data_IF_058517955373
#
_entry.id   IF_058517955373
#
_cell.length_a   1.000
_cell.length_b   1.000
_cell.length_c   1.000
_cell.angle_alpha   90.00
_cell.angle_beta   90.00
_cell.angle_gamma   90.00
#
_symmetry.space_group_name_H-M   'P 1'
#
loop_
_entity.id
_entity.type
_entity.pdbx_description
1 polymer ?
#
# COMPACT_ATOMS: atom_id res chain seq x y z
N UNK A 1 -8.41 -19.51 12.79
CA UNK A 1 -9.23 -18.16 12.18
C UNK A 1 -8.20 -17.19 12.29
N UNK A 2 -8.15 -16.73 10.89
CA UNK A 2 -6.99 -15.87 10.88
C UNK A 2 -7.05 -15.87 9.10
N UNK A 3 -8.05 -14.87 8.38
CA UNK A 3 -8.56 -15.14 7.24
C UNK A 3 -8.13 -13.70 6.52
N UNK A 4 -7.46 -13.01 6.84
CA UNK A 4 -7.45 -11.72 6.45
C UNK A 4 -5.93 -10.34 6.77
N UNK A 5 -5.22 -10.65 5.91
CA UNK A 5 -3.58 -9.71 6.01
C UNK A 5 -3.80 -8.76 6.56
N UNK A 6 -4.82 -8.13 6.34
CA UNK A 6 -5.14 -6.51 6.75
C UNK A 6 -5.06 -6.80 8.66
N UNK A 7 -5.66 -7.84 9.64
CA UNK A 7 -5.37 -8.04 10.41
C UNK A 7 -4.12 -7.57 11.41
N UNK A 8 -2.97 -7.94 10.60
CA UNK A 8 -1.40 -7.46 10.97
C UNK A 8 -1.33 -6.16 11.26
N UNK A 9 -1.75 -4.94 10.96
CA UNK A 9 -1.87 -3.56 10.96
C UNK A 9 -2.33 -3.49 12.19
N UNK A 10 -3.49 -4.07 12.97
CA UNK A 10 -3.77 -3.86 13.96
C UNK A 10 -2.98 -4.29 15.42
N UNK A 11 -1.96 -5.00 14.72
CA UNK A 11 -0.81 -5.80 15.71
C UNK A 11 0.12 -4.15 16.12
N UNK A 12 -0.10 -3.27 15.45
CA UNK A 12 0.96 -2.38 15.78
C UNK A 12 0.11 -1.75 17.60
N UNK A 13 -0.77 -1.63 18.06
CA UNK A 13 -1.47 -0.90 19.13
C UNK A 13 -2.40 0.09 18.51
N UNK A 14 -1.64 0.87 17.44
CA UNK A 14 -2.22 1.79 16.92
C UNK A 14 -3.57 1.71 15.79
N UNK A 15 -4.90 2.28 15.43
CA UNK A 15 -5.70 2.20 14.66
C UNK A 15 -5.21 2.81 13.25
N UNK A 16 -5.57 2.82 12.44
CA UNK A 16 -5.28 2.99 10.52
C UNK A 16 -5.22 4.57 10.50
N UNK A 17 -5.97 5.18 11.55
CA UNK A 17 -6.69 6.33 11.48
C UNK A 17 -5.87 7.78 11.88
N UNK A 18 -4.84 7.04 12.15
CA UNK A 18 -3.70 7.41 13.65
C UNK A 18 -2.46 7.59 12.90
N UNK A 19 -2.42 6.33 11.85
CA UNK A 19 -1.08 6.56 11.08
C UNK A 19 -1.00 7.57 10.34
N UNK A 20 0.48 8.29 10.13
CA UNK A 20 0.58 8.85 8.50
C UNK A 20 1.76 8.49 7.99
N UNK A 21 1.39 7.82 6.57
CA UNK A 21 2.45 7.71 5.83
C UNK A 21 2.89 9.38 5.44
N UNK A 22 4.80 8.97 4.77
CA UNK A 22 5.36 10.14 3.70
C UNK A 22 6.49 9.37 2.98
N UNK A 23 6.26 9.50 1.54
CA UNK A 23 7.35 9.02 0.77
C UNK A 23 8.13 9.98 0.34
N UNK A 24 9.36 9.10 0.25
CA UNK A 24 10.78 10.03 -0.04
C UNK A 24 11.29 9.41 -1.20
N UNK A 25 11.18 9.59 -2.73
CA UNK A 25 11.65 8.90 -3.76
C UNK A 25 12.08 10.16 -4.85
N UNK A 26 13.06 9.78 -5.31
CA UNK A 26 14.15 10.57 -6.35
C UNK A 26 15.02 9.42 -7.21
N UNK A 27 14.83 9.98 -8.85
CA UNK A 27 15.32 9.00 -9.96
C UNK A 27 16.87 9.83 -9.25
N UNK A 28 17.71 8.55 -10.30
CA UNK A 28 19.01 8.98 -9.71
C UNK A 28 19.31 10.07 -10.94
N UNK A 29 20.59 10.82 -10.59
CA UNK A 29 21.03 12.28 -10.94
C UNK A 29 22.56 11.89 -11.07
N UNK A 30 23.40 12.88 -11.31
CA UNK A 30 24.82 12.99 -11.76
C UNK A 30 25.29 12.65 -10.38
N UNK A 31 25.18 13.29 -9.53
CA UNK A 31 25.69 13.76 -8.25
C UNK A 31 25.00 12.83 -7.09
N UNK A 32 24.02 11.95 -7.31
CA UNK A 32 23.07 11.37 -6.42
C UNK A 32 22.16 9.89 -7.06
N UNK A 33 22.40 8.83 -6.26
CA UNK A 33 21.68 7.54 -6.31
C UNK A 33 20.50 7.91 -6.32
N UNK A 34 19.59 6.82 -7.26
CA UNK A 34 18.37 6.78 -6.68
C UNK A 34 18.06 6.15 -5.63
N UNK A 35 17.02 6.41 -4.68
CA UNK A 35 16.35 6.47 -3.33
C UNK A 35 14.57 5.98 -3.71
N UNK A 36 14.31 5.20 -2.90
CA UNK A 36 12.96 5.39 -2.38
C UNK A 36 12.86 5.12 -0.90
N UNK A 37 11.83 5.57 -0.11
CA UNK A 37 11.62 5.23 1.30
C UNK A 37 10.36 5.33 1.76
N UNK A 38 9.86 5.06 2.70
CA UNK A 38 8.56 5.46 3.44
C UNK A 38 8.48 5.38 4.77
N UNK A 39 8.19 6.61 5.16
CA UNK A 39 8.05 6.80 6.73
C UNK A 39 6.49 6.60 7.79
N UNK A 40 6.81 5.90 8.13
CA UNK A 40 5.00 6.03 9.04
C UNK A 40 5.28 6.03 10.57
N UNK A 41 4.42 7.47 10.48
CA UNK A 41 4.16 7.95 11.81
C UNK A 41 2.71 7.87 12.37
N UNK A 42 2.85 8.33 13.58
CA UNK A 42 1.66 8.22 14.49
C UNK A 42 1.48 9.42 15.11
N UNK A 43 0.37 9.87 15.39
CA UNK A 43 0.13 11.08 16.11
C UNK A 43 -0.60 10.85 17.22
N UNK A 44 -1.03 9.76 17.33
CA UNK A 44 -2.14 8.60 18.80
C UNK A 44 -1.22 9.38 20.07
N UNK A 45 -1.53 10.17 21.33
CA UNK A 45 -1.06 10.62 22.14
C UNK A 45 -1.80 10.15 23.24
N UNK A 46 -2.12 8.97 23.03
CA UNK A 46 -2.47 8.06 24.14
C UNK A 46 -1.27 7.16 24.91
N UNK A 47 -1.75 7.54 26.07
CA UNK A 47 -0.63 6.66 27.20
C UNK A 47 -0.61 5.42 26.96
N UNK A 48 1.08 4.42 26.68
CA UNK A 48 1.62 3.95 27.73
C UNK A 48 3.13 3.64 27.04
N UNK A 49 3.56 4.51 26.70
CA UNK A 49 4.92 4.21 26.68
C UNK A 49 5.81 3.69 26.22
N UNK A 50 5.05 2.95 24.68
CA UNK A 50 6.51 2.47 23.55
C UNK A 50 5.68 2.99 22.27
N UNK A 51 6.25 3.53 21.52
CA UNK A 51 6.07 2.72 20.09
C UNK A 51 6.42 1.51 19.68
N UNK A 52 6.88 0.54 20.64
CA UNK A 52 7.10 -0.82 20.84
C UNK A 52 6.64 -1.64 19.85
N UNK A 53 5.07 -1.36 19.42
CA UNK A 53 4.77 -2.46 18.85
C UNK A 53 4.81 -1.52 17.13
N UNK A 54 4.80 -0.27 16.58
CA UNK A 54 5.29 -0.15 15.46
C UNK A 54 6.44 -0.44 15.26
N UNK A 55 7.42 -0.38 15.95
CA UNK A 55 9.13 -0.55 15.99
C UNK A 55 9.28 -2.05 15.77
N UNK A 56 8.60 -3.11 16.53
CA UNK A 56 8.63 -4.44 15.91
C UNK A 56 7.86 -4.96 15.10
N UNK A 57 7.31 -4.23 14.42
CA UNK A 57 7.03 -4.55 12.93
C UNK A 57 7.85 -4.18 12.49
N UNK A 58 9.14 -3.14 12.30
CA UNK A 58 10.04 -2.82 11.39
C UNK A 58 11.32 -3.88 11.65
N UNK A 59 11.23 -5.29 12.08
CA UNK A 59 11.81 -6.38 12.22
C UNK A 59 11.87 -6.96 11.03
N UNK A 60 12.70 -7.16 10.25
CA UNK A 60 12.53 -7.10 8.67
C UNK A 60 11.93 -8.44 8.31
N UNK A 61 12.35 -9.45 9.35
CA UNK A 61 11.07 -10.99 9.27
C UNK A 61 9.80 -10.78 9.49
N UNK A 62 9.36 -9.70 10.27
CA UNK A 62 7.79 -9.36 10.45
C UNK A 62 7.52 -8.49 9.56
N UNK A 63 8.31 -7.37 9.01
CA UNK A 63 7.54 -6.70 7.78
C UNK A 63 7.47 -7.27 6.13
N UNK A 64 8.62 -8.36 6.57
CA UNK A 64 8.54 -9.34 5.15
C UNK A 64 7.16 -10.04 5.13
N UNK A 65 6.82 -10.81 6.27
CA UNK A 65 5.56 -11.20 5.77
C UNK A 65 4.36 -10.21 5.46
N UNK A 66 4.03 -8.91 6.36
CA UNK A 66 3.56 -8.09 5.97
C UNK A 66 3.41 -7.71 4.96
N UNK A 67 4.47 -7.57 3.97
CA UNK A 67 4.29 -7.25 2.77
C UNK A 67 3.91 -8.30 1.82
N UNK A 68 4.44 -9.96 1.95
CA UNK A 68 3.72 -10.78 1.53
C UNK A 68 2.02 -10.42 1.60
N UNK A 69 2.10 -10.99 2.31
CA UNK A 69 0.17 -10.59 3.25
C UNK A 69 -0.10 -8.83 2.14
N UNK A 70 0.45 -8.00 1.95
CA UNK A 70 -0.32 -7.34 1.24
C UNK A 70 -0.14 -7.22 -0.30
N UNK A 71 0.77 -7.70 -1.02
CA UNK A 71 1.00 -8.50 -2.04
C UNK A 71 0.01 -9.38 -2.47
N UNK A 72 -0.17 -10.26 -1.53
CA UNK A 72 -1.33 -11.32 -2.14
C UNK A 72 -2.95 -10.09 -1.74
N UNK A 73 -3.34 -9.81 -0.68
CA UNK A 73 -4.29 -8.86 -0.60
C UNK A 73 -4.05 -8.11 -2.25
N UNK A 74 -3.74 -7.03 -2.77
CA UNK A 74 -3.37 -7.17 -3.85
C UNK A 74 -3.85 -7.72 -5.24
N UNK A 75 -4.27 -8.91 -5.25
CA UNK A 75 -4.39 -9.75 -6.06
C UNK A 75 -6.23 -9.92 -6.26
N UNK A 76 -6.88 -9.48 -5.03
CA UNK A 76 -8.02 -9.40 -4.86
C UNK A 76 -8.59 -8.08 -4.91
N UNK A 77 -10.19 -8.38 -5.50
CA UNK A 77 -11.00 -6.93 -5.25
C UNK A 77 -11.83 -7.24 -5.84
N UNK A 78 -13.06 -7.19 -4.58
CA UNK A 78 -14.41 -7.37 -4.51
C UNK A 78 -15.70 -6.67 -6.27
N UNK A 79 -14.70 -5.65 -6.16
CA UNK A 79 -14.93 -4.85 -7.74
C UNK A 79 -14.59 -5.31 -8.90
N UNK A 80 -13.19 -6.25 -9.44
CA UNK A 80 -12.80 -6.98 -10.20
C UNK A 80 -14.18 -7.69 -11.34
N UNK A 81 -14.48 -7.59 -12.38
CA UNK A 81 -13.14 -6.94 -13.32
C UNK A 81 -12.92 -5.58 -13.89
N UNK A 82 -13.88 -4.50 -13.25
CA UNK A 82 -14.11 -3.48 -13.26
C UNK A 82 -12.92 -2.47 -13.12
N UNK A 83 -12.90 -2.92 -11.43
CA UNK A 83 -11.35 -2.08 -11.41
C UNK A 83 -10.59 -2.17 -11.60
N UNK A 84 -9.77 -3.78 -11.85
CA UNK A 84 -8.23 -3.94 -12.96
C UNK A 84 -8.73 -3.59 -14.38
N UNK A 85 -9.81 -3.26 -14.65
CA UNK A 85 -9.82 -2.44 -15.92
C UNK A 85 -9.71 -0.83 -16.12
N UNK A 86 -10.08 -0.11 -14.61
CA UNK A 86 -9.91 1.53 -14.83
C UNK A 86 -8.61 2.03 -15.16
N UNK A 87 -8.96 2.60 -15.91
CA UNK A 87 -7.92 3.93 -17.09
C UNK A 87 -8.66 5.51 -16.52
N UNK A 88 -7.41 6.22 -16.18
CA UNK A 88 -8.32 7.74 -16.13
C UNK A 88 -8.05 7.81 -16.80
N UNK A 89 -9.28 8.60 -17.52
CA UNK A 89 -9.04 9.50 -19.24
C UNK A 89 -9.74 11.13 -18.36
N UNK A 90 -9.54 11.38 -19.29
CA UNK A 90 -10.05 13.26 -19.28
C UNK A 90 -11.43 13.17 -19.71
N UNK A 91 -11.95 14.06 -18.84
CA UNK A 91 -11.62 14.97 -17.86
C UNK A 91 -11.93 14.75 -16.41
N UNK A 92 -11.39 13.32 -16.18
CA UNK A 92 -11.80 13.21 -14.61
C UNK A 92 -10.77 13.45 -13.50
N UNK A 93 -11.24 13.89 -12.74
CA UNK A 93 -10.58 14.92 -11.77
C UNK A 93 -9.56 13.48 -10.81
N UNK A 94 -9.95 12.67 -10.64
CA UNK A 94 -9.73 11.20 -9.94
C UNK A 94 -8.25 10.71 -10.67
N UNK A 95 -6.94 10.53 -10.10
CA UNK A 95 -5.63 10.20 -11.38
C UNK A 95 -5.55 8.05 -10.83
N UNK A 96 -6.03 7.95 -10.71
CA UNK A 96 -6.02 6.32 -10.48
C UNK A 96 -6.92 5.35 -10.91
N UNK A 97 -5.63 4.17 -11.26
CA UNK A 97 -6.12 3.19 -12.24
C UNK A 97 -7.11 2.17 -11.43
N UNK A 98 -6.81 1.05 -11.41
CA UNK A 98 -7.12 -0.06 -10.90
C UNK A 98 -6.60 0.26 -9.25
N UNK A 99 -7.86 0.51 -8.45
CA UNK A 99 -7.44 1.31 -7.23
C UNK A 99 -9.21 1.47 -7.43
N UNK A 100 -9.81 0.68 -5.58
CA UNK A 100 -11.03 1.44 -5.16
C UNK A 100 -10.72 0.86 -3.43
N UNK A 101 -11.84 1.65 -2.91
CA UNK A 101 -11.25 1.06 -1.36
C UNK A 101 -12.25 -0.56 -1.09
N UNK A 102 -12.35 -1.44 -2.13
CA UNK A 102 -12.15 -2.73 -1.84
C UNK A 102 -10.85 -3.50 -1.97
N UNK A 103 -9.98 -2.72 -2.25
CA UNK A 103 -8.38 -3.24 -2.64
C UNK A 103 -7.27 -2.51 -1.67
N UNK A 104 -7.13 -0.94 -2.70
CA UNK A 104 -6.04 -0.18 -2.01
C UNK A 104 -6.08 1.05 -1.51
N UNK A 105 -7.31 1.83 -1.71
CA UNK A 105 -7.82 2.63 -0.96
C UNK A 105 -8.03 3.33 0.39
N UNK A 106 -7.65 3.78 1.44
CA UNK A 106 -7.21 3.91 2.25
C UNK A 106 -8.66 4.55 2.86
N UNK A 107 -9.68 4.29 3.84
CA UNK A 107 -10.78 5.08 4.38
C UNK A 107 -10.35 6.29 5.04
N UNK A 108 -9.14 6.83 5.47
CA UNK A 108 -8.78 8.22 5.92
C UNK A 108 -7.55 9.10 5.19
N UNK A 109 -6.98 10.01 6.07
CA UNK A 109 -6.11 10.31 5.72
C UNK A 109 -4.47 10.03 5.92
N UNK A 110 -4.35 9.13 5.95
CA UNK A 110 -2.81 8.25 6.67
C UNK A 110 -2.06 8.34 4.83
N UNK A 111 -2.78 8.50 3.97
CA UNK A 111 -1.81 8.71 3.12
C UNK A 111 -1.45 9.95 2.46
N UNK A 112 -0.43 10.49 2.11
CA UNK A 112 0.05 11.11 1.53
C UNK A 112 -0.58 12.09 0.42
N UNK A 113 -0.56 11.15 -0.61
CA UNK A 113 -1.65 11.51 -2.00
C UNK A 113 -2.85 11.45 -1.74
N UNK A 114 -3.32 11.02 -0.67
CA UNK A 114 -4.96 10.92 -0.63
C UNK A 114 -5.37 10.24 -1.55
N UNK A 115 -4.90 9.11 -1.61
CA UNK A 115 -5.64 8.08 -2.21
C UNK A 115 -5.09 8.41 -4.09
N UNK A 116 -4.87 9.13 -4.79
CA UNK A 116 -4.07 9.44 -5.81
C UNK A 116 -3.09 8.92 -6.34
N UNK A 117 -2.67 8.45 -7.77
CA UNK A 117 -2.11 7.59 -8.50
C UNK A 117 -1.78 6.29 -7.97
N UNK A 118 -2.65 5.86 -7.62
CA UNK A 118 -2.73 4.39 -7.09
C UNK A 118 -3.08 3.71 -8.56
N UNK A 119 -2.57 2.40 -8.46
CA UNK A 119 -2.65 1.30 -9.53
C UNK A 119 -2.13 0.08 -8.65
N UNK A 120 -2.97 -0.99 -8.70
CA UNK A 120 -2.26 -2.12 -8.27
C UNK A 120 -2.01 -3.11 -9.13
N UNK A 121 -2.18 -2.41 -10.57
CA UNK A 121 -1.37 -3.23 -11.54
C UNK A 121 0.28 -3.14 -12.23
N UNK A 122 0.69 -1.89 -11.31
CA UNK A 122 1.89 -1.68 -11.76
C UNK A 122 2.97 -2.85 -10.45
N UNK A 123 2.13 -3.31 -9.37
CA UNK A 123 2.73 -4.04 -7.99
C UNK A 123 2.35 -5.77 -8.38
N UNK A 124 1.58 -5.38 -8.67
CA UNK A 124 1.21 -6.93 -9.02
C UNK A 124 0.61 -7.36 -10.60
N UNK A 125 0.28 -8.52 -11.16
CA UNK A 125 0.11 -9.12 -11.86
C UNK A 125 -1.87 -8.83 -11.96
N UNK A 126 -2.06 -8.29 -12.48
CA UNK A 126 -3.75 -8.61 -12.80
C UNK A 126 -3.69 -9.32 -13.96
N UNK A 127 -4.94 -9.96 -14.12
CA UNK A 127 -5.62 -11.03 -15.24
C UNK A 127 -5.95 -9.70 -16.54
N UNK A 128 -5.50 -9.83 -17.62
CA UNK A 128 -5.91 -8.66 -18.88
C UNK A 128 -4.69 -8.69 -19.50
N UNK A 129 -4.87 -7.13 -20.17
CA UNK A 129 -3.68 -6.57 -21.11
C UNK A 129 -2.58 -6.67 -20.46
N UNK A 130 -3.00 -5.84 -19.24
CA UNK A 130 -1.59 -5.12 -18.58
C UNK A 130 -1.09 -6.10 -17.73
N UNK A 131 -0.66 -7.23 -17.72
CA UNK A 131 -0.21 -8.00 -16.71
C UNK A 131 1.05 -7.78 -17.07
N UNK A 132 1.72 -7.20 -18.29
CA UNK A 132 3.13 -6.85 -17.72
C UNK A 132 3.67 -5.71 -17.48
N UNK A 133 2.68 -5.10 -16.70
CA UNK A 133 2.94 -3.56 -15.91
C UNK A 133 3.74 -3.92 -14.79
N UNK A 134 3.37 -5.50 -13.89
CA UNK A 134 3.86 -5.44 -12.67
C UNK A 134 5.46 -5.31 -12.40
N UNK A 135 5.48 -4.81 -11.33
CA UNK A 135 6.62 -5.15 -10.38
C UNK A 135 7.36 -5.79 -10.29
N UNK A 136 6.14 -6.59 -9.15
CA UNK A 136 6.30 -7.66 -8.45
C UNK A 136 5.83 -8.92 -9.31
N UNK A 137 6.16 -10.70 -9.45
CA UNK A 137 6.24 -11.76 -10.03
C UNK A 137 4.66 -11.76 -9.02
N UNK A 138 3.69 -12.72 -9.94
CA UNK A 138 2.76 -13.54 -9.24
C UNK A 138 3.02 -13.77 -7.76
N UNK A 139 2.12 -13.31 -6.38
CA UNK A 139 3.07 -13.85 -5.09
C UNK A 139 2.18 -14.70 -4.39
N UNK A 140 1.32 -15.65 -5.38
CA UNK A 140 0.58 -16.41 -5.43
C UNK A 140 1.24 -18.21 -5.42
N UNK A 141 2.48 -17.79 -6.64
CA UNK A 141 3.15 -18.92 -7.09
C UNK A 141 3.12 -19.05 -8.45
#
# INVERSE_FOLDING_TARGET
>A
MMSDPSDRIMHSGYGAASLSERLYAWPEAEDRPAAAGLLITTTASDSDGTLGGLVALSDPSRLGEILDAALRGLMRCSSDPVCARRVPEDPEDFLHGAACHCCVMASETPCERANRFLDRRFVVPLPGEWAGLAFFGDPRG
#
